data_IF_705115665243
#
_entry.id   IF_705115665243
#
_cell.length_a   1.000
_cell.length_b   1.000
_cell.length_c   1.000
_cell.angle_alpha   90.00
_cell.angle_beta   90.00
_cell.angle_gamma   90.00
#
_symmetry.space_group_name_H-M   'P 1'
#
loop_
_entity.id
_entity.type
_entity.pdbx_description
1 polymer ?
#
# COMPACT_ATOMS: atom_id res chain seq x y z
N UNK A 1 19.30 3.65 -49.43
CA UNK A 1 18.17 3.93 -48.27
C UNK A 1 18.42 5.30 -47.66
N UNK A 2 18.25 6.56 -47.96
CA UNK A 2 18.10 7.77 -47.32
C UNK A 2 16.79 8.73 -47.16
N UNK A 3 16.23 8.02 -46.19
CA UNK A 3 15.35 8.83 -45.73
C UNK A 3 14.91 9.14 -44.25
N UNK A 4 15.20 10.01 -43.73
CA UNK A 4 15.20 10.62 -42.48
C UNK A 4 14.41 9.76 -41.23
N UNK A 5 13.39 9.00 -41.67
CA UNK A 5 12.75 8.38 -40.74
C UNK A 5 13.60 7.17 -39.71
N UNK A 6 14.74 6.49 -40.15
CA UNK A 6 15.58 5.78 -39.70
C UNK A 6 16.62 6.82 -38.28
N UNK A 7 17.06 8.10 -38.73
CA UNK A 7 17.00 9.47 -37.91
C UNK A 7 15.65 9.48 -37.01
N UNK A 8 14.68 9.71 -37.29
CA UNK A 8 13.48 10.11 -36.34
C UNK A 8 13.80 9.27 -35.13
N UNK A 9 13.53 7.64 -35.75
CA UNK A 9 12.91 6.71 -34.83
C UNK A 9 14.38 6.93 -33.95
N UNK A 10 15.70 6.66 -34.07
CA UNK A 10 17.03 6.71 -33.16
C UNK A 10 17.08 7.72 -32.45
N UNK A 11 16.28 8.94 -32.32
CA UNK A 11 16.11 10.00 -31.67
C UNK A 11 14.84 9.67 -30.93
N UNK A 12 14.08 9.47 -30.91
CA UNK A 12 12.83 9.04 -30.55
C UNK A 12 12.90 8.00 -29.09
N UNK A 13 13.68 6.77 -30.03
CA UNK A 13 14.47 5.60 -28.77
C UNK A 13 15.53 6.64 -28.00
N UNK A 14 16.03 7.11 -28.38
CA UNK A 14 16.82 8.01 -27.27
C UNK A 14 16.37 8.90 -26.42
N UNK A 15 15.01 9.41 -26.59
CA UNK A 15 14.68 10.51 -25.91
C UNK A 15 13.29 9.83 -24.92
N UNK A 16 13.10 8.07 -25.21
CA UNK A 16 11.60 7.56 -24.74
C UNK A 16 12.32 6.20 -24.01
N UNK A 17 13.57 6.06 -24.14
CA UNK A 17 14.01 4.84 -23.32
C UNK A 17 14.19 4.51 -22.00
N UNK A 18 14.51 5.97 -21.38
CA UNK A 18 14.57 6.46 -19.84
C UNK A 18 13.28 6.30 -19.23
N UNK A 19 12.17 6.82 -19.92
CA UNK A 19 11.05 6.98 -19.76
C UNK A 19 10.49 5.48 -19.55
N UNK A 20 10.80 5.11 -20.51
CA UNK A 20 9.71 3.59 -20.92
C UNK A 20 10.16 2.83 -19.81
N UNK A 21 11.83 3.22 -19.31
CA UNK A 21 12.36 2.29 -17.83
C UNK A 21 11.88 2.44 -16.57
N UNK A 22 11.97 3.89 -16.13
CA UNK A 22 11.54 4.22 -15.14
C UNK A 22 10.06 4.90 -14.87
N UNK A 23 9.33 4.68 -16.11
CA UNK A 23 7.82 5.15 -15.52
C UNK A 23 7.22 3.76 -15.67
N UNK A 24 7.57 2.48 -15.83
CA UNK A 24 7.16 1.67 -16.14
C UNK A 24 6.69 0.87 -14.53
N UNK A 25 5.21 0.94 -14.30
CA UNK A 25 5.25 0.64 -13.08
C UNK A 25 5.10 1.85 -12.53
N UNK A 26 5.10 3.03 -12.53
CA UNK A 26 4.66 3.86 -11.50
C UNK A 26 3.24 4.79 -11.34
N UNK A 27 2.39 3.92 -11.79
CA UNK A 27 0.84 4.35 -11.64
C UNK A 27 0.54 5.38 -12.68
N UNK A 28 1.50 6.14 -13.72
CA UNK A 28 1.36 7.32 -14.28
C UNK A 28 0.60 6.01 -16.09
N UNK A 29 -0.21 6.62 -16.03
CA UNK A 29 -1.63 5.98 -17.30
C UNK A 29 -1.08 6.75 -18.67
N UNK A 30 -0.64 8.07 -18.61
CA UNK A 30 -0.45 8.83 -20.01
C UNK A 30 0.76 9.38 -19.63
N UNK A 31 1.77 9.65 -20.69
CA UNK A 31 3.06 10.14 -21.12
C UNK A 31 2.31 11.72 -21.87
N UNK A 32 2.73 12.88 -21.71
CA UNK A 32 2.49 13.96 -22.43
C UNK A 32 3.04 14.65 -23.09
N UNK A 33 3.81 14.37 -24.15
CA UNK A 33 4.87 14.71 -25.09
C UNK A 33 4.83 16.70 -25.45
N UNK A 34 5.76 17.07 -24.59
CA UNK A 34 5.91 18.76 -24.44
C UNK A 34 6.58 19.06 -25.31
N UNK A 35 7.17 20.50 -25.57
CA UNK A 35 8.09 20.65 -26.37
C UNK A 35 9.38 21.05 -24.90
N UNK A 36 9.05 21.24 -23.90
CA UNK A 36 9.92 21.03 -22.58
C UNK A 36 10.50 19.86 -22.18
N UNK A 37 9.72 18.73 -22.42
CA UNK A 37 10.07 17.23 -22.73
C UNK A 37 11.38 17.17 -23.73
N UNK A 38 11.38 17.45 -24.89
CA UNK A 38 12.32 17.42 -25.79
C UNK A 38 13.66 18.37 -25.31
N UNK A 39 13.36 19.40 -24.75
CA UNK A 39 14.45 19.90 -24.35
C UNK A 39 15.25 19.65 -23.27
N UNK A 40 14.21 19.11 -22.18
CA UNK A 40 14.62 18.95 -21.17
C UNK A 40 14.02 17.99 -20.42
N UNK A 41 14.90 16.90 -20.77
CA UNK A 41 13.95 15.29 -20.26
C UNK A 41 14.38 14.84 -19.50
N UNK A 42 15.36 14.68 -18.75
CA UNK A 42 15.84 14.74 -17.25
C UNK A 42 14.98 14.97 -16.38
N UNK A 43 14.43 16.62 -16.63
CA UNK A 43 14.21 17.01 -15.57
C UNK A 43 12.76 16.55 -15.80
N UNK A 44 12.22 16.77 -17.01
CA UNK A 44 10.47 16.48 -16.58
C UNK A 44 10.74 14.82 -16.38
N UNK A 45 11.55 14.18 -16.56
CA UNK A 45 11.60 12.82 -15.86
C UNK A 45 11.48 12.47 -14.52
N UNK A 46 12.39 13.55 -13.78
CA UNK A 46 12.62 12.91 -12.59
C UNK A 46 10.93 14.06 -12.12
N UNK A 47 10.46 14.79 -12.47
CA UNK A 47 8.82 15.27 -11.61
C UNK A 47 8.01 14.08 -11.94
N UNK A 48 7.89 13.55 -13.02
CA UNK A 48 7.13 12.10 -13.52
C UNK A 48 7.64 10.97 -12.82
N UNK A 49 8.86 11.05 -12.40
CA UNK A 49 8.94 10.12 -11.25
C UNK A 49 8.48 10.16 -9.50
N UNK A 50 8.52 11.27 -9.07
CA UNK A 50 8.16 12.06 -8.20
C UNK A 50 6.51 11.99 -8.14
N UNK A 51 5.94 12.42 -9.40
CA UNK A 51 4.27 12.12 -9.35
C UNK A 51 3.84 10.88 -9.18
N UNK A 52 4.66 9.91 -10.02
CA UNK A 52 4.44 8.63 -9.61
C UNK A 52 4.44 7.89 -8.73
N UNK A 53 5.42 7.69 -7.69
CA UNK A 53 5.79 7.11 -6.72
C UNK A 53 4.49 8.10 -5.55
N UNK A 54 4.34 9.44 -5.08
CA UNK A 54 2.91 10.28 -4.90
C UNK A 54 1.64 9.04 -5.42
N UNK A 55 1.63 9.16 -6.50
CA UNK A 55 0.26 8.37 -6.75
C UNK A 55 0.07 7.05 -6.66
N UNK A 56 1.34 6.40 -6.56
CA UNK A 56 1.45 5.00 -6.08
C UNK A 56 1.10 4.54 -4.71
N UNK A 57 1.79 5.35 -3.60
CA UNK A 57 1.39 5.81 -2.33
C UNK A 57 -0.14 5.99 -2.23
N UNK A 58 -0.99 6.81 -3.00
CA UNK A 58 -1.86 7.13 -2.90
C UNK A 58 -3.08 5.92 -3.27
N UNK A 59 -2.72 5.22 -4.12
CA UNK A 59 -3.29 4.11 -4.31
C UNK A 59 -3.20 3.06 -3.08
N UNK A 60 -2.37 2.59 -2.99
CA UNK A 60 -2.27 1.34 -1.47
C UNK A 60 -2.41 1.94 -0.77
N UNK A 61 -2.45 3.01 -0.14
CA UNK A 61 -3.52 3.50 1.24
C UNK A 61 -4.85 3.58 0.81
N UNK A 62 -5.47 4.47 -0.71
CA UNK A 62 -7.01 3.42 -0.65
C UNK A 62 -6.60 2.30 -1.10
N UNK A 63 -6.45 1.39 -1.00
CA UNK A 63 -6.38 0.17 -1.67
C UNK A 63 -6.25 -0.60 0.39
N UNK A 64 -5.73 -0.03 1.39
CA UNK A 64 -5.74 -0.71 2.74
C UNK A 64 -7.01 -0.29 3.29
N UNK A 65 -7.43 1.28 3.00
CA UNK A 65 -8.76 1.49 3.77
C UNK A 65 -10.64 0.31 2.97
N UNK A 66 -9.79 0.04 1.08
CA UNK A 66 -11.01 -0.78 1.03
C UNK A 66 -10.49 -2.21 1.52
N UNK A 67 -9.61 -2.32 1.61
CA UNK A 67 -9.59 -3.60 2.58
C UNK A 67 -10.36 -3.89 3.72
N UNK A 68 -9.94 -2.93 4.26
CA UNK A 68 -10.85 -2.70 5.83
C UNK A 68 -12.52 -2.87 5.60
N UNK A 69 -13.18 -1.56 4.63
CA UNK A 69 -14.28 -1.37 4.65
C UNK A 69 -14.92 -3.44 3.95
N UNK A 70 -13.47 -3.77 3.41
CA UNK A 70 -14.51 -5.41 2.62
C UNK A 70 -14.20 -6.06 3.54
N UNK A 71 -13.19 -6.12 4.39
CA UNK A 71 -13.09 -7.36 5.54
C UNK A 71 -14.71 -6.99 6.44
N UNK A 72 -15.12 -5.43 7.01
CA UNK A 72 -16.26 -5.30 7.60
C UNK A 72 -17.53 -5.72 7.29
N UNK A 73 -17.62 -5.57 5.93
CA UNK A 73 -18.87 -5.90 5.56
C UNK A 73 -18.90 -7.57 5.54
N UNK A 74 -17.69 -7.88 4.87
CA UNK A 74 -17.51 -9.22 4.97
C UNK A 74 -17.79 -10.56 6.46
N UNK A 75 -17.50 -9.63 7.33
CA UNK A 75 -17.43 -10.54 8.66
C UNK A 75 -18.14 -9.70 9.86
N UNK A 76 -18.91 -8.40 9.76
CA UNK A 76 -19.72 -7.59 10.50
C UNK A 76 -18.95 -7.41 11.67
N UNK A 77 -17.47 -6.77 11.79
CA UNK A 77 -16.41 -6.59 12.64
C UNK A 77 -16.48 -4.85 12.26
N UNK A 78 -15.72 -4.38 12.36
CA UNK A 78 -15.54 -2.94 12.31
C UNK A 78 -13.47 -2.90 12.49
N UNK A 79 -12.88 -3.16 11.84
CA UNK A 79 -11.48 -3.23 11.29
C UNK A 79 -11.15 -1.67 10.86
N UNK A 80 -10.00 -1.29 11.86
CA UNK A 80 -9.75 0.77 11.41
C UNK A 80 -8.23 0.44 11.60
N UNK A 81 -7.30 1.19 10.30
CA UNK A 81 -6.58 1.08 9.91
C UNK A 81 -5.78 2.86 10.78
N UNK A 82 -5.02 2.75 11.43
CA UNK A 82 -4.16 3.90 11.91
C UNK A 82 -3.34 4.83 10.91
N UNK A 83 -3.19 6.23 10.95
CA UNK A 83 -2.43 6.74 10.28
C UNK A 83 -0.92 5.80 10.04
N UNK A 84 -0.52 5.32 11.44
CA UNK A 84 0.63 4.92 11.59
C UNK A 84 0.74 3.31 10.43
N UNK A 85 -0.60 2.50 10.93
CA UNK A 85 -0.54 1.59 10.27
C UNK A 85 -0.72 1.46 8.80
N UNK A 86 -1.20 2.41 8.14
CA UNK A 86 -1.19 3.09 6.52
C UNK A 86 -0.24 3.33 6.26
N UNK A 87 0.47 4.20 6.85
CA UNK A 87 2.03 4.08 6.47
C UNK A 87 3.12 2.95 6.35
N UNK A 88 2.43 2.08 7.46
CA UNK A 88 3.14 0.83 7.21
C UNK A 88 3.25 0.13 6.61
N UNK A 89 1.67 -0.33 6.30
CA UNK A 89 1.44 -1.09 5.30
C UNK A 89 1.58 -0.67 3.68
N UNK A 90 1.54 0.91 2.97
CA UNK A 90 2.53 1.61 2.09
C UNK A 90 3.80 0.91 1.86
N UNK A 91 4.57 1.40 3.25
CA UNK A 91 6.31 0.92 3.22
C UNK A 91 6.33 -0.57 2.74
N UNK A 92 5.55 -1.51 3.36
CA UNK A 92 5.91 -2.90 2.94
C UNK A 92 5.23 -3.00 2.32
N UNK A 93 4.34 -2.91 1.22
CA UNK A 93 4.10 -3.31 0.48
C UNK A 93 4.75 -2.61 -0.81
N UNK A 94 5.55 -1.52 -0.49
CA UNK A 94 6.42 -1.52 -2.13
C UNK A 94 7.94 -2.03 -1.41
N UNK A 95 8.29 -2.16 -0.38
CA UNK A 95 9.32 -2.97 -0.05
C UNK A 95 9.51 -4.67 -0.24
N UNK A 96 8.62 -5.10 -0.49
CA UNK A 96 8.10 -6.73 -0.81
C UNK A 96 7.83 -6.30 -1.92
N UNK A 97 7.23 -5.51 -2.81
CA UNK A 97 6.55 -6.05 -4.52
C UNK A 97 5.31 -6.43 -4.45
N UNK A 98 4.25 -6.47 -3.39
CA UNK A 98 3.02 -6.53 -3.06
C UNK A 98 1.83 -5.51 -3.37
N UNK A 99 0.76 -6.33 -4.41
CA UNK A 99 -0.13 -5.48 -4.17
C UNK A 99 -0.68 -5.52 -2.42
N UNK A 100 -1.85 -4.40 -2.74
CA UNK A 100 -2.18 -3.93 -0.83
C UNK A 100 -3.36 -5.29 -0.62
N UNK A 101 -4.17 -5.51 -1.33
CA UNK A 101 -4.55 -6.79 -0.95
C UNK A 101 -4.28 -7.64 -0.86
N UNK A 102 -3.15 -8.34 -1.82
CA UNK A 102 -2.32 -9.38 -1.31
C UNK A 102 -1.46 -9.43 0.24
N UNK A 103 -0.64 -8.40 0.44
CA UNK A 103 -0.25 -7.77 1.92
C UNK A 103 -1.24 -8.38 2.84
N UNK A 104 -2.53 -7.87 2.95
CA UNK A 104 -3.52 -7.61 3.61
C UNK A 104 -4.26 -8.93 3.86
N UNK A 105 -4.23 -9.52 2.84
CA UNK A 105 -4.59 -10.72 2.69
C UNK A 105 -3.71 -11.87 3.76
N UNK A 106 -2.32 -12.22 3.79
CA UNK A 106 -1.45 -12.67 3.67
C UNK A 106 -1.24 -12.10 5.08
N UNK A 107 -1.39 -10.92 6.03
CA UNK A 107 -1.07 -10.77 7.29
C UNK A 107 -2.25 -10.53 8.11
N UNK A 108 -3.74 -10.55 7.68
CA UNK A 108 -5.24 -10.19 8.31
C UNK A 108 -5.36 -11.83 8.25
N UNK A 109 -4.60 -13.40 7.66
CA UNK A 109 -5.51 -14.28 7.49
C UNK A 109 -5.97 -15.09 8.52
N UNK A 110 -5.72 -14.91 9.40
CA UNK A 110 -6.13 -15.43 10.99
C UNK A 110 -7.32 -14.37 11.83
N UNK A 111 -7.08 -12.86 11.49
CA UNK A 111 -7.33 -11.96 12.22
C UNK A 111 -8.97 -11.89 12.29
N UNK A 112 -10.09 -12.68 11.39
CA UNK A 112 -11.29 -12.77 11.29
C UNK A 112 -11.46 -13.55 12.00
N UNK A 113 -10.97 -14.97 12.59
CA UNK A 113 -11.14 -15.92 13.86
C UNK A 113 -10.44 -15.24 14.79
N UNK A 114 -9.38 -14.79 14.95
CA UNK A 114 -9.13 -14.14 16.69
C UNK A 114 -10.29 -12.88 16.94
N UNK A 115 -10.28 -12.34 15.64
CA UNK A 115 -11.62 -11.42 15.96
C UNK A 115 -12.75 -11.44 16.65
N UNK A 116 -13.15 -12.47 15.85
CA UNK A 116 -14.51 -13.38 16.47
C UNK A 116 -14.52 -13.70 17.64
N UNK A 117 -13.34 -14.34 18.40
CA UNK A 117 -13.19 -14.95 19.18
C UNK A 117 -13.43 -14.20 20.91
N UNK A 118 -12.73 -12.20 19.98
CA UNK A 118 -13.02 -11.49 21.10
C UNK A 118 -14.23 -10.46 20.99
N UNK A 119 -14.71 -11.09 19.96
CA UNK A 119 -16.19 -10.22 20.25
C UNK A 119 -16.98 -11.26 21.00
N UNK A 120 -17.00 -12.19 21.01
CA UNK A 120 -17.64 -13.39 21.69
C UNK A 120 -17.10 -13.48 23.13
N UNK A 121 -16.33 -13.09 23.71
CA UNK A 121 -15.71 -12.98 25.18
C UNK A 121 -16.39 -11.66 25.46
N UNK A 122 -16.22 -10.47 25.03
CA UNK A 122 -16.52 -8.89 25.54
C UNK A 122 -17.30 -8.40 24.64
N UNK A 123 -17.96 -8.72 23.47
CA UNK A 123 -19.37 -7.74 22.93
C UNK A 123 -18.02 -7.08 22.02
N UNK A 124 -16.93 -6.67 21.67
CA UNK A 124 -16.21 -5.53 20.96
C UNK A 124 -16.19 -6.37 19.87
N UNK A 125 -16.72 -4.67 19.02
CA UNK A 125 -16.65 -5.33 17.16
C UNK A 125 -15.56 -4.30 16.31
N UNK A 126 -15.05 -3.31 17.12
CA UNK A 126 -14.32 -2.18 16.94
C UNK A 126 -12.92 -2.31 17.47
N UNK A 127 -12.15 -2.52 16.49
CA UNK A 127 -10.42 -2.95 16.44
C UNK A 127 -9.71 -1.82 15.32
N UNK A 128 -8.79 -1.34 16.18
CA UNK A 128 -8.00 0.04 15.35
C UNK A 128 -6.79 -0.93 15.57
N UNK A 129 -6.08 -0.84 14.69
CA UNK A 129 -4.41 -1.37 13.81
C UNK A 129 -3.60 -0.45 13.85
N UNK A 130 -2.52 -0.48 14.72
CA UNK A 130 -1.25 0.11 14.47
C UNK A 130 -0.42 -0.08 13.83
N UNK A 131 0.88 0.48 13.80
CA UNK A 131 2.16 0.25 13.16
C UNK A 131 2.34 -1.23 13.52
N UNK A 132 2.01 -1.50 14.69
CA UNK A 132 2.40 -2.69 15.71
C UNK A 132 1.91 -4.14 15.00
N UNK A 133 0.28 -3.96 14.86
CA UNK A 133 0.04 -4.65 14.05
C UNK A 133 -0.07 -5.06 12.36
N UNK A 134 1.46 -4.51 12.17
CA UNK A 134 1.42 -4.41 10.76
C UNK A 134 2.80 -5.55 10.73
N UNK A 135 3.72 -4.81 11.50
CA UNK A 135 5.01 -5.40 11.93
C UNK A 135 5.09 -7.05 12.95
N UNK A 136 4.06 -6.83 13.30
CA UNK A 136 3.74 -8.37 14.22
C UNK A 136 2.54 -8.43 14.61
N UNK A 137 2.00 -9.09 12.98
CA UNK A 137 0.20 -9.02 12.60
C UNK A 137 -0.37 -10.26 13.85
N UNK A 138 0.67 -11.20 13.85
CA UNK A 138 0.37 -12.90 15.06
C UNK A 138 0.30 -12.63 16.36
N UNK A 139 1.54 -11.64 16.70
CA UNK A 139 1.87 -11.63 18.08
C UNK A 139 0.82 -10.68 18.30
N UNK A 140 0.46 -9.19 17.66
CA UNK A 140 -0.67 -8.07 18.32
C UNK A 140 -2.13 -9.06 18.40
N UNK A 141 -2.73 -10.03 17.26
CA UNK A 141 -3.79 -10.06 17.63
C UNK A 141 -3.47 -11.67 18.66
N UNK A 142 -2.83 -12.45 18.89
CA UNK A 142 -2.49 -13.33 19.94
C UNK A 142 -2.66 -12.55 21.42
N UNK A 143 -1.88 -11.40 21.67
CA UNK A 143 -2.25 -10.37 22.80
C UNK A 143 -3.98 -10.05 23.22
N UNK A 144 -4.67 -9.26 21.92
CA UNK A 144 -5.63 -9.26 22.08
C UNK A 144 -6.24 -10.48 22.00
N UNK A 145 -6.94 -11.33 21.98
CA UNK A 145 -6.97 -12.57 22.22
C UNK A 145 -6.87 -13.07 23.96
N UNK A 146 -5.66 -12.81 24.28
CA UNK A 146 -5.49 -13.50 25.38
C UNK A 146 -5.91 -12.09 26.30
N UNK A 147 -5.79 -10.41 26.06
CA UNK A 147 -6.61 -9.87 26.56
C UNK A 147 -8.16 -10.02 26.91
N UNK A 148 -8.75 -10.53 26.36
CA UNK A 148 -9.62 -10.75 25.85
C UNK A 148 -10.49 -11.25 27.16
N UNK A 149 -9.66 -12.84 27.50
CA UNK A 149 -9.89 -13.76 28.11
C UNK A 149 -9.27 -13.18 29.44
N UNK A 150 -8.57 -12.45 30.17
CA UNK A 150 -8.55 -11.95 31.32
C UNK A 150 -8.38 -10.77 30.75
N UNK A 151 -9.14 -9.91 31.59
CA UNK A 151 -9.24 -8.26 31.51
C UNK A 151 -8.72 -7.66 32.75
N UNK A 152 -8.52 -8.30 33.79
CA UNK A 152 -7.41 -8.20 34.51
C UNK A 152 -6.33 -7.73 34.88
N UNK A 153 -5.44 -8.21 34.04
CA UNK A 153 -4.13 -8.45 33.96
C UNK A 153 -2.77 -7.31 33.39
N UNK A 154 -3.50 -6.55 33.06
CA UNK A 154 -3.19 -5.33 32.02
C UNK A 154 -2.89 -4.01 33.08
N UNK A 155 -3.14 -4.20 34.47
CA UNK A 155 -3.10 -3.23 35.81
C UNK A 155 -1.78 -3.24 36.20
N UNK A 156 -0.56 -4.52 35.78
CA UNK A 156 0.77 -4.37 36.47
C UNK A 156 1.97 -4.10 35.46
N UNK A 157 1.71 -2.92 34.43
CA UNK A 157 2.70 -2.41 33.54
C UNK A 157 2.84 -0.89 33.47
N UNK A 158 2.97 -0.20 34.85
CA UNK A 158 2.59 1.21 34.84
C UNK A 158 4.15 1.43 35.93
#
# INVERSE_FOLDING_TARGET
EKTGARGLLTVFEKLFRDYKYYLAGSGLSQLRVTAALVREPQRVLDRLRLEGHKLEAQMLETGARQFAEIFNSEHGLELVFDEGAIRRLVERAQAERMTMSDLCAHLFKDYQFGLNLIKKNTGRIKFVLNAEAIDAADKFLSELVVQSYYPGSVAQKA
#
